data_IF_922335994482
#
_entry.id   IF_922335994482
#
_cell.length_a   1.000
_cell.length_b   1.000
_cell.length_c   1.000
_cell.angle_alpha   90.00
_cell.angle_beta   90.00
_cell.angle_gamma   90.00
#
_symmetry.space_group_name_H-M   'P 1'
#
loop_
_entity.id
_entity.type
_entity.pdbx_description
1 polymer ?
#
# COMPACT_ATOMS: atom_id res chain seq x y z
N UNK A 1 -1.17 -17.67 10.92
CA UNK A 1 -2.37 -17.47 9.58
C UNK A 1 -3.46 -16.95 10.14
N UNK A 2 -3.55 -15.64 10.30
CA UNK A 2 -4.82 -15.15 10.94
C UNK A 2 -5.97 -15.31 9.86
N UNK A 3 -5.74 -15.21 8.53
CA UNK A 3 -7.12 -15.34 7.45
C UNK A 3 -7.69 -16.87 7.75
N UNK A 4 -6.90 -17.98 7.80
CA UNK A 4 -7.42 -19.50 8.09
C UNK A 4 -7.46 -19.81 9.21
N UNK A 5 -7.15 -19.41 10.15
CA UNK A 5 -6.61 -19.94 11.88
C UNK A 5 -7.82 -19.23 12.57
N UNK A 6 -8.77 -18.17 12.23
CA UNK A 6 -9.61 -17.18 13.61
C UNK A 6 -10.47 -16.83 12.70
N UNK A 7 -10.67 -17.14 11.12
CA UNK A 7 -12.29 -17.09 11.06
C UNK A 7 -12.59 -18.57 10.85
N UNK A 8 -13.81 -18.83 11.33
CA UNK A 8 -14.97 -19.41 10.95
C UNK A 8 -15.23 -19.85 9.66
N UNK A 9 -14.67 -21.44 9.60
CA UNK A 9 -14.64 -21.95 7.79
C UNK A 9 -14.17 -21.02 7.03
N UNK A 10 -12.88 -20.81 6.87
CA UNK A 10 -11.93 -20.23 6.08
C UNK A 10 -12.11 -20.65 4.35
N UNK A 11 -12.88 -20.14 3.43
CA UNK A 11 -12.72 -20.21 2.16
C UNK A 11 -12.38 -18.68 1.12
N UNK A 12 -11.59 -18.88 0.63
CA UNK A 12 -10.88 -17.61 0.06
C UNK A 12 -10.74 -18.15 -1.34
N UNK A 13 -11.35 -17.43 -2.91
CA UNK A 13 -11.11 -17.38 -4.11
C UNK A 13 -9.53 -17.18 -3.99
N UNK A 14 -9.04 -16.49 -3.41
CA UNK A 14 -7.51 -15.71 -3.18
C UNK A 14 -7.23 -14.92 -2.61
N UNK A 15 -5.95 -14.00 -2.73
CA UNK A 15 -5.34 -13.10 -2.15
C UNK A 15 -5.13 -12.09 -2.57
N UNK A 16 -5.56 -10.63 -2.66
CA UNK A 16 -4.46 -9.42 -3.22
C UNK A 16 -4.15 -8.94 -2.82
N UNK A 17 -2.60 -8.55 -2.70
CA UNK A 17 -1.27 -7.84 -2.20
C UNK A 17 -1.35 -6.50 -3.20
N UNK A 18 -1.35 -5.95 -2.21
CA UNK A 18 -1.23 -4.46 -2.47
C UNK A 18 0.08 -3.75 -2.20
N UNK A 19 0.78 -3.39 -3.22
CA UNK A 19 1.43 -2.76 -3.28
C UNK A 19 2.18 -1.18 -3.59
N UNK A 20 1.92 -0.07 -2.33
CA UNK A 20 1.10 0.94 -2.93
C UNK A 20 2.06 2.40 -2.64
N UNK A 21 3.66 1.64 -3.07
CA UNK A 21 4.75 2.41 -3.22
C UNK A 21 5.62 3.27 -2.12
N UNK A 22 6.70 3.69 -2.32
CA UNK A 22 7.57 3.48 -1.23
C UNK A 22 8.44 2.82 -0.51
N UNK A 23 8.68 1.51 -1.17
CA UNK A 23 9.36 0.24 -1.04
C UNK A 23 10.45 0.43 -0.04
N UNK A 24 11.36 1.69 -1.06
CA UNK A 24 12.71 1.94 -0.23
C UNK A 24 12.63 3.66 0.13
N UNK A 25 13.65 3.42 0.99
CA UNK A 25 13.66 4.80 1.85
C UNK A 25 14.18 5.97 0.20
N UNK A 26 15.54 5.91 -0.57
CA UNK A 26 15.41 6.53 -1.38
C UNK A 26 16.61 7.86 -1.33
N UNK A 27 16.72 8.19 -2.17
CA UNK A 27 17.08 10.06 -1.81
C UNK A 27 16.59 10.99 -1.64
N UNK A 28 15.17 11.22 -0.98
CA UNK A 28 14.79 11.87 -0.92
C UNK A 28 15.12 13.00 -0.04
N UNK A 29 15.53 12.83 0.94
CA UNK A 29 15.94 14.12 1.68
C UNK A 29 17.75 13.88 2.01
N UNK A 30 18.03 14.94 1.62
CA UNK A 30 19.69 15.12 2.07
C UNK A 30 20.31 14.31 3.38
N UNK A 31 19.68 14.58 3.78
CA UNK A 31 20.22 13.85 5.44
C UNK A 31 19.48 11.94 5.07
N UNK A 32 18.76 11.58 4.53
CA UNK A 32 18.72 10.37 3.99
C UNK A 32 19.91 9.70 3.15
N UNK A 33 20.75 10.31 2.15
CA UNK A 33 21.97 10.36 1.56
C UNK A 33 22.97 9.88 2.57
N UNK A 34 22.90 10.49 3.78
CA UNK A 34 24.41 10.23 4.57
C UNK A 34 23.95 9.40 5.78
N UNK A 35 22.76 8.71 5.86
CA UNK A 35 21.99 7.85 6.56
C UNK A 35 21.71 6.95 6.64
N UNK A 36 21.25 6.57 5.37
CA UNK A 36 20.83 5.13 4.73
C UNK A 36 21.93 3.75 4.27
N UNK A 37 21.63 2.75 5.19
CA UNK A 37 22.22 1.60 5.38
C UNK A 37 23.11 1.43 4.04
N UNK A 38 22.13 1.64 2.52
CA UNK A 38 22.53 0.58 1.54
C UNK A 38 22.28 1.86 0.70
N UNK A 39 22.56 1.85 -0.48
CA UNK A 39 22.50 2.82 -1.87
C UNK A 39 21.00 2.50 -2.26
N UNK A 40 20.08 3.08 -2.98
CA UNK A 40 18.90 3.16 -3.40
C UNK A 40 18.65 1.54 -4.89
N UNK A 41 19.86 1.39 -5.08
CA UNK A 41 20.09 0.41 -6.26
C UNK A 41 19.67 -1.22 -5.30
N UNK A 42 21.05 -1.32 -4.19
CA UNK A 42 21.07 -2.08 -3.42
C UNK A 42 19.67 -2.51 -2.47
N UNK A 43 18.82 -1.34 -2.15
CA UNK A 43 17.85 -1.52 -1.24
C UNK A 43 16.76 -2.19 -2.31
N UNK A 44 16.24 -1.64 -3.82
CA UNK A 44 15.48 -2.14 -4.60
C UNK A 44 16.06 -3.17 -4.66
N UNK A 45 17.08 -3.88 -4.88
CA UNK A 45 17.27 -5.72 -5.01
C UNK A 45 16.83 -6.19 -4.33
N UNK A 46 17.21 -5.92 -2.96
CA UNK A 46 16.95 -6.85 -1.60
C UNK A 46 15.56 -6.72 -1.14
N UNK A 47 14.85 -5.50 -1.57
CA UNK A 47 13.17 -5.44 -1.18
C UNK A 47 12.43 -6.22 -2.49
N UNK A 48 13.07 -6.42 -3.46
CA UNK A 48 12.27 -7.22 -4.26
C UNK A 48 12.45 -8.69 -3.89
N UNK A 49 13.63 -8.98 -3.83
CA UNK A 49 13.50 -10.80 -3.21
C UNK A 49 13.08 -11.13 -1.84
N UNK A 50 12.95 -9.84 -1.27
CA UNK A 50 12.04 -10.22 0.19
C UNK A 50 10.01 -10.38 -0.43
N UNK A 51 9.86 -9.18 -0.82
CA UNK A 51 8.83 -9.27 -1.08
C UNK A 51 8.25 -10.72 -2.09
N UNK A 52 9.26 -10.82 -2.99
CA UNK A 52 9.20 -11.96 -4.11
C UNK A 52 8.88 -13.36 -3.24
N UNK A 53 9.49 -13.72 -2.07
CA UNK A 53 9.54 -14.43 -1.25
C UNK A 53 8.07 -14.75 -0.38
N UNK A 54 7.49 -13.15 0.14
CA UNK A 54 6.38 -13.29 0.81
C UNK A 54 5.06 -13.59 -0.27
N UNK A 55 5.68 -13.26 -1.27
CA UNK A 55 4.28 -13.45 -2.77
C UNK A 55 4.04 -15.02 -2.94
N UNK A 56 5.78 -15.58 -3.02
CA UNK A 56 5.86 -17.25 -2.79
C UNK A 56 4.67 -18.19 -1.78
N UNK A 57 5.31 -17.41 -0.26
CA UNK A 57 4.83 -17.63 0.74
C UNK A 57 2.87 -17.98 0.75
N UNK A 58 2.55 -16.67 0.35
CA UNK A 58 1.28 -16.32 -0.54
C UNK A 58 0.64 -17.48 -1.40
N UNK A 59 1.45 -17.90 -2.49
CA UNK A 59 1.33 -18.87 -3.38
C UNK A 59 0.65 -20.01 -3.22
N UNK A 60 1.76 -20.96 -1.76
CA UNK A 60 1.18 -21.63 -1.34
C UNK A 60 0.21 -21.40 -0.54
N UNK A 61 -0.38 -20.71 0.01
CA UNK A 61 -1.59 -20.85 0.95
C UNK A 61 -2.44 -20.47 0.06
N UNK A 62 -2.71 -19.92 -1.14
CA UNK A 62 -4.10 -19.26 -1.71
C UNK A 62 -4.01 -19.57 -2.97
N UNK A 63 -5.55 -20.23 -3.13
CA UNK A 63 -5.69 -20.84 -5.00
C UNK A 63 -5.35 -19.82 -6.20
N UNK A 64 -5.38 -18.28 -5.55
CA UNK A 64 -4.87 -17.00 -6.91
C UNK A 64 -4.55 -16.00 -5.94
N UNK A 65 -3.11 -15.41 -6.21
CA UNK A 65 -2.52 -14.07 -5.70
C UNK A 65 -2.50 -13.35 -7.26
N UNK A 66 -3.00 -12.07 -6.61
CA UNK A 66 -3.12 -10.87 -7.53
C UNK A 66 -2.11 -9.53 -6.59
N UNK A 67 -0.85 -9.38 -7.25
CA UNK A 67 -0.18 -7.94 -7.05
C UNK A 67 -0.64 -6.57 -7.74
N UNK A 68 -1.25 -5.88 -7.44
CA UNK A 68 -1.17 -4.73 -7.56
C UNK A 68 -0.59 -3.95 -7.24
N UNK A 69 0.90 -2.93 -8.09
CA UNK A 69 1.86 -1.91 -7.62
C UNK A 69 1.23 -0.48 -8.15
N UNK A 70 1.56 0.31 -7.39
CA UNK A 70 1.95 1.81 -8.06
C UNK A 70 3.03 1.50 -7.28
N UNK A 71 4.43 3.07 -8.28
CA UNK A 71 5.38 3.73 -7.28
C UNK A 71 4.81 4.64 -6.63
N UNK A 72 5.80 4.96 -5.39
CA UNK A 72 5.63 6.37 -4.55
C UNK A 72 6.39 6.95 -4.67
N UNK A 73 6.66 8.10 -3.92
CA UNK A 73 7.43 9.70 -4.29
C UNK A 73 8.99 9.29 -4.20
N UNK A 74 9.63 8.00 -2.71
CA UNK A 74 10.61 7.44 -2.53
C UNK A 74 11.14 7.00 -3.57
N UNK A 75 11.13 6.83 -4.40
CA UNK A 75 11.73 5.84 -5.23
C UNK A 75 12.18 6.42 -6.68
N UNK A 76 11.92 7.33 -6.58
CA UNK A 76 11.90 8.62 -7.61
C UNK A 76 13.73 8.59 -7.64
N UNK A 77 14.31 8.41 -9.10
CA UNK A 77 15.69 9.29 -9.73
C UNK A 77 15.54 10.16 -10.21
N UNK A 78 14.55 11.28 -10.19
CA UNK A 78 14.57 12.76 -10.46
C UNK A 78 14.10 13.80 -9.39
N UNK A 79 14.78 14.79 -8.92
CA UNK A 79 14.44 15.67 -8.18
C UNK A 79 13.03 15.91 -7.68
N UNK A 80 12.34 16.30 -8.60
CA UNK A 80 10.78 16.37 -9.01
C UNK A 80 9.86 14.83 -9.00
N UNK A 81 8.52 14.34 -8.71
CA UNK A 81 8.09 13.74 -9.51
C UNK A 81 7.28 14.36 -11.01
N UNK A 82 7.60 13.09 -11.62
CA UNK A 82 7.37 13.76 -13.10
C UNK A 82 5.92 13.19 -13.67
N UNK A 83 5.00 13.98 -14.16
CA UNK A 83 3.45 13.87 -14.98
C UNK A 83 4.15 12.63 -15.85
N UNK A 84 4.94 12.77 -16.47
CA UNK A 84 4.78 11.64 -18.00
C UNK A 84 6.31 10.57 -17.57
N UNK A 85 5.77 9.56 -17.59
CA UNK A 85 6.89 7.96 -17.46
C UNK A 85 7.19 8.29 -15.49
N UNK A 86 6.06 8.76 -15.09
CA UNK A 86 6.03 8.70 -13.09
C UNK A 86 6.58 7.45 -13.34
N UNK A 87 6.44 6.20 -13.72
CA UNK A 87 6.72 5.16 -12.95
C UNK A 87 8.29 4.63 -13.55
N UNK A 88 8.48 4.61 -14.96
CA UNK A 88 9.96 4.57 -15.30
C UNK A 88 10.83 5.49 -14.72
N UNK A 89 10.41 6.28 -14.39
CA UNK A 89 12.23 7.09 -13.40
C UNK A 89 11.97 7.02 -12.05
N UNK A 90 11.30 5.93 -11.53
CA UNK A 90 11.14 5.30 -10.13
C UNK A 90 11.62 3.57 -10.09
N UNK A 91 12.24 3.24 -8.44
CA UNK A 91 12.89 2.26 -8.44
C UNK A 91 11.82 1.56 -7.95
N UNK A 92 10.79 1.57 -7.30
CA UNK A 92 9.77 0.73 -6.68
C UNK A 92 9.29 0.00 -7.75
N UNK A 93 9.12 1.22 -9.07
CA UNK A 93 8.71 0.33 -10.74
C UNK A 93 9.90 -0.60 -11.30
N UNK A 94 11.20 -0.35 -10.59
CA UNK A 94 12.00 -1.75 -10.85
C UNK A 94 12.29 -2.50 -9.93
N UNK A 95 11.84 -2.52 -8.83
CA UNK A 95 11.21 -3.63 -8.13
C UNK A 95 10.11 -4.34 -8.82
N UNK A 96 9.05 -3.82 -8.66
CA UNK A 96 8.04 -4.41 -9.07
C UNK A 96 8.10 -5.15 -10.90
N UNK A 97 9.32 -4.81 -11.35
CA UNK A 97 9.15 -5.72 -12.53
C UNK A 97 10.03 -7.17 -11.97
N UNK A 98 11.49 -6.53 -10.91
CA UNK A 98 12.16 -7.75 -10.29
C UNK A 98 11.44 -8.65 -9.39
N UNK A 99 10.35 -8.38 -9.06
CA UNK A 99 9.46 -9.66 -8.24
C UNK A 99 8.73 -10.55 -8.96
N UNK A 100 8.34 -9.36 -10.75
CA UNK A 100 7.69 -10.26 -11.32
C UNK A 100 8.35 -10.85 -11.85
N UNK A 101 9.63 -10.99 -12.41
CA UNK A 101 10.92 -11.79 -12.99
C UNK A 101 10.75 -12.98 -11.90
N UNK A 102 10.92 -12.89 -10.77
CA UNK A 102 11.09 -13.70 -9.31
C UNK A 102 9.85 -14.41 -9.44
N UNK A 103 8.53 -14.00 -9.45
CA UNK A 103 7.98 -14.89 -9.08
C UNK A 103 7.04 -15.82 -10.83
N UNK A 104 7.55 -15.42 -11.79
CA UNK A 104 7.04 -15.33 -12.99
C UNK A 104 7.01 -17.04 -12.91
N UNK A 105 7.42 -18.15 -12.38
CA UNK A 105 7.19 -19.62 -12.66
C UNK A 105 5.82 -20.00 -11.52
N UNK A 106 5.07 -18.97 -10.85
CA UNK A 106 4.01 -18.92 -9.78
C UNK A 106 2.56 -19.18 -10.53
N UNK A 107 2.64 -20.04 -11.33
CA UNK A 107 1.38 -20.56 -11.95
C UNK A 107 0.26 -20.06 -11.29
N UNK A 108 -0.26 -19.72 -10.26
CA UNK A 108 -1.60 -18.97 -9.56
C UNK A 108 -1.23 -17.68 -9.21
N UNK A 109 -0.09 -16.83 -9.60
CA UNK A 109 0.18 -15.11 -9.13
C UNK A 109 -0.19 -14.78 -10.28
N UNK A 110 -0.31 -13.10 -10.22
CA UNK A 110 -0.14 -12.89 -11.37
C UNK A 110 -0.36 -10.97 -10.70
N UNK A 111 0.93 -10.56 -11.59
CA UNK A 111 0.98 -9.01 -11.42
C UNK A 111 0.87 -7.75 -12.43
N UNK A 112 0.37 -6.77 -11.81
CA UNK A 112 0.20 -5.32 -12.74
C UNK A 112 1.18 -4.60 -11.75
N UNK A 113 2.03 -3.40 -12.51
CA UNK A 113 2.65 -2.68 -12.21
C UNK A 113 3.07 -2.10 -13.49
N UNK A 114 1.48 -1.04 -14.10
CA UNK A 114 1.32 -0.39 -15.26
C UNK A 114 2.69 0.93 -14.91
N UNK A 115 2.74 1.74 -16.29
CA UNK A 115 3.30 3.00 -16.01
C UNK A 115 2.54 3.84 -16.17
N UNK A 116 1.79 3.88 -15.01
CA UNK A 116 0.91 4.96 -14.54
C UNK A 116 1.00 5.23 -13.03
N UNK A 117 0.45 6.36 -12.47
CA UNK A 117 0.33 6.68 -10.64
C UNK A 117 -0.42 6.25 -10.21
N UNK A 118 -2.16 5.87 -11.27
CA UNK A 118 -3.12 5.14 -10.38
C UNK A 118 -3.46 3.90 -11.09
N UNK A 119 -4.06 2.46 -10.54
CA UNK A 119 -4.27 1.76 -11.15
C UNK A 119 -5.65 1.09 -10.50
N UNK A 120 -6.36 1.33 -11.14
CA UNK A 120 -7.82 0.24 -10.99
C UNK A 120 -7.55 -1.11 -10.97
N UNK A 121 -8.59 -1.81 -10.29
CA UNK A 121 -8.45 -3.39 -10.39
C UNK A 121 -10.25 -3.75 -9.83
N UNK A 122 -10.43 -4.58 -9.87
CA UNK A 122 -12.06 -5.19 -9.16
C UNK A 122 -11.53 -6.67 -8.32
N UNK A 123 -12.02 -6.74 -7.05
CA UNK A 123 -11.88 -8.47 -6.10
C UNK A 123 -13.47 -8.25 -6.18
N UNK A 124 -14.08 -9.26 -6.55
CA UNK A 124 -15.33 -9.82 -6.33
C UNK A 124 -16.46 -8.81 -6.86
N UNK A 125 -16.62 -7.79 -7.85
CA UNK A 125 -16.93 -6.90 -8.36
C UNK A 125 -16.87 -5.51 -7.49
N UNK A 126 -16.20 -5.47 -6.25
CA UNK A 126 -16.18 -3.97 -5.92
C UNK A 126 -14.73 -3.66 -6.58
N UNK A 127 -14.47 -2.34 -6.69
CA UNK A 127 -13.78 -1.59 -7.78
C UNK A 127 -13.16 -1.06 -6.84
N UNK A 128 -11.61 -0.73 -7.21
CA UNK A 128 -10.84 -0.36 -6.19
C UNK A 128 -9.50 0.87 -7.42
N UNK A 129 -9.76 1.72 -6.40
CA UNK A 129 -8.25 2.58 -7.23
C UNK A 129 -7.27 2.26 -6.33
N UNK A 130 -5.99 2.21 -6.42
CA UNK A 130 -4.80 1.75 -5.60
C UNK A 130 -4.08 3.48 -6.43
N UNK A 131 -3.56 4.02 -5.48
CA UNK A 131 -2.56 5.72 -5.91
C UNK A 131 -1.92 5.42 -4.74
N UNK A 132 -0.45 6.34 -4.55
CA UNK A 132 0.40 6.56 -3.07
C UNK A 132 -0.43 7.43 -3.12
N UNK A 133 -0.40 8.73 -3.20
CA UNK A 133 -1.18 9.41 -2.72
C UNK A 133 -0.36 11.45 -2.29
N UNK A 134 0.97 10.86 -2.74
CA UNK A 134 1.85 12.14 -2.95
C UNK A 134 1.73 13.15 -3.58
N UNK A 135 0.31 13.49 -4.20
CA UNK A 135 -0.14 14.30 -4.79
C UNK A 135 -1.22 14.74 -4.03
N UNK A 136 -1.41 14.56 -2.92
CA UNK A 136 -2.47 15.28 -2.09
C UNK A 136 -1.68 15.64 -1.02
N UNK A 137 -1.96 17.43 -1.02
CA UNK A 137 -1.46 18.33 0.03
C UNK A 137 -1.86 18.82 1.06
N UNK A 138 -1.65 18.97 2.65
CA UNK A 138 -2.62 19.49 3.23
C UNK A 138 -2.58 18.49 4.63
N UNK A 139 -3.02 18.33 5.51
CA UNK A 139 -3.31 18.23 7.03
C UNK A 139 -3.24 19.40 7.84
N UNK A 140 -4.41 19.34 9.05
CA UNK A 140 -4.51 20.08 9.83
C UNK A 140 -4.06 19.76 10.99
N UNK A 141 -3.17 18.60 11.36
CA UNK A 141 -3.37 18.17 13.02
C UNK A 141 -4.41 17.80 13.44
N UNK A 142 -5.45 18.22 13.18
CA UNK A 142 -6.98 17.54 14.09
C UNK A 142 -7.59 16.28 13.46
N UNK A 143 -7.51 16.51 11.87
CA UNK A 143 -8.23 14.76 11.14
C UNK A 143 -7.08 14.08 10.84
N UNK A 144 -5.65 14.51 10.84
CA UNK A 144 -4.55 13.81 10.31
C UNK A 144 -4.92 14.17 8.63
N UNK A 145 -4.67 12.88 7.67
CA UNK A 145 -4.74 12.99 6.38
C UNK A 145 -6.29 12.20 5.62
N UNK A 146 -7.05 12.82 6.76
CA UNK A 146 -8.44 12.68 5.70
C UNK A 146 -8.85 13.85 5.00
N UNK A 147 -8.82 14.99 5.77
CA UNK A 147 -8.97 16.14 4.65
C UNK A 147 -8.13 16.22 3.38
N UNK A 148 -7.01 16.12 3.23
CA UNK A 148 -6.78 16.32 1.97
C UNK A 148 -6.66 14.72 1.07
N UNK A 149 -6.84 13.45 1.77
CA UNK A 149 -7.15 12.78 0.86
C UNK A 149 -8.45 12.22 0.41
N UNK A 150 -9.69 12.83 1.54
CA UNK A 150 -10.91 13.23 0.98
C UNK A 150 -11.45 14.27 -0.37
N UNK A 151 -10.46 15.28 0.17
CA UNK A 151 -10.49 16.36 -0.84
C UNK A 151 -9.26 14.96 -2.69
N UNK A 152 -8.84 14.70 -2.47
CA UNK A 152 -7.95 13.77 -3.01
C UNK A 152 -8.56 12.86 -4.44
N UNK A 153 -9.69 12.19 -3.15
CA UNK A 153 -10.37 10.86 -3.48
C UNK A 153 -11.72 11.86 -4.31
N UNK A 154 -12.44 12.74 -4.04
CA UNK A 154 -13.41 13.54 -4.36
C UNK A 154 -13.06 13.97 -5.93
N UNK A 155 -11.91 14.57 -6.14
CA UNK A 155 -11.52 15.09 -7.34
C UNK A 155 -11.35 14.04 -8.56
N UNK A 156 -10.76 12.66 -7.63
CA UNK A 156 -10.11 11.85 -8.70
C UNK A 156 -11.62 11.01 -9.24
N UNK A 157 -12.79 10.73 -8.33
CA UNK A 157 -14.60 10.23 -8.92
C UNK A 157 -14.85 11.30 -9.76
N UNK A 158 -14.54 12.52 -9.72
CA UNK A 158 -15.34 13.28 -10.42
C UNK A 158 -14.84 13.24 -12.07
N UNK A 159 -13.11 13.11 -12.24
CA UNK A 159 -12.28 13.08 -13.18
C UNK A 159 -13.12 11.74 -13.49
N UNK A 160 -13.16 10.72 -13.07
CA UNK A 160 -13.24 9.74 -13.14
C UNK A 160 -14.87 9.54 -14.07
N UNK A 161 -15.65 9.82 -13.42
CA UNK A 161 -17.48 9.85 -13.64
C UNK A 161 -17.09 10.99 -15.26
N UNK A 162 -16.64 11.77 -15.99
CA UNK A 162 -16.39 12.94 -16.63
C UNK A 162 -15.74 11.86 -17.46
N UNK A 163 -15.22 10.91 -17.54
CA UNK A 163 -14.88 10.07 -19.23
C UNK A 163 -15.68 9.39 -19.54
N UNK A 164 -16.03 9.27 -20.85
CA UNK A 164 -16.75 8.42 -21.30
C UNK A 164 -16.94 7.00 -21.18
N UNK A 165 -18.18 6.78 -20.80
CA UNK A 165 -18.12 5.19 -20.13
C UNK A 165 -17.88 5.03 -18.58
N UNK A 166 -17.35 5.77 -17.85
CA UNK A 166 -16.67 5.75 -16.52
C UNK A 166 -15.30 4.68 -16.42
N UNK A 167 -14.83 4.47 -17.32
CA UNK A 167 -13.86 3.42 -17.31
C UNK A 167 -13.09 3.32 -15.95
N UNK A 168 -12.84 4.76 -15.49
CA UNK A 168 -11.90 5.03 -14.88
C UNK A 168 -12.96 4.63 -12.63
N UNK A 169 -13.94 4.64 -12.93
CA UNK A 169 -14.73 4.52 -12.28
C UNK A 169 -14.53 3.23 -10.73
N UNK A 170 -14.70 3.74 -9.75
CA UNK A 170 -14.23 3.22 -8.41
C UNK A 170 -15.11 3.04 -7.54
N UNK A 171 -15.01 2.25 -6.50
CA UNK A 171 -15.56 2.23 -5.10
C UNK A 171 -15.22 2.78 -4.20
N UNK A 172 -13.91 2.11 -3.81
CA UNK A 172 -12.97 2.36 -2.41
C UNK A 172 -11.48 2.80 -3.44
N UNK A 173 -10.82 4.08 -2.99
CA UNK A 173 -9.60 3.90 -3.07
C UNK A 173 -8.91 3.67 -2.02
N UNK A 174 -7.60 3.06 -2.53
CA UNK A 174 -6.51 2.66 -1.39
C UNK A 174 -5.09 3.30 -1.85
N UNK A 175 -4.63 4.30 -0.76
CA UNK A 175 -3.37 4.60 -0.54
C UNK A 175 -2.03 4.29 0.27
N UNK A 176 -1.01 4.86 0.33
CA UNK A 176 -0.14 5.29 1.42
C UNK A 176 0.09 6.43 1.61
N UNK A 177 1.66 7.34 1.44
CA UNK A 177 1.75 7.96 1.94
C UNK A 177 2.26 8.84 3.66
N UNK A 178 0.43 9.09 3.66
CA UNK A 178 0.77 9.52 4.79
C UNK A 178 1.04 8.23 6.60
N UNK A 179 1.60 7.40 6.59
CA UNK A 179 1.85 6.16 7.10
C UNK A 179 0.69 6.49 8.24
N UNK A 180 -0.89 6.78 7.78
CA UNK A 180 -1.68 6.09 8.73
C UNK A 180 -2.35 5.29 8.65
N UNK A 181 -2.79 4.09 9.51
CA UNK A 181 -4.40 3.25 9.25
C UNK A 181 -5.46 4.01 9.22
N UNK A 182 -5.76 3.87 8.55
CA UNK A 182 -7.34 4.59 8.27
C UNK A 182 -8.28 3.42 7.28
N UNK A 183 -9.79 3.15 8.55
CA UNK A 183 -10.59 2.00 7.08
C UNK A 183 -12.07 2.91 6.94
N UNK A 184 -11.97 3.65 5.96
CA UNK A 184 -13.72 4.46 5.65
C UNK A 184 -14.02 3.68 4.35
N UNK A 185 -15.52 3.65 4.39
CA UNK A 185 -15.81 3.09 2.85
C UNK A 185 -15.85 3.67 1.71
N UNK A 186 -15.05 4.93 1.45
CA UNK A 186 -14.37 4.84 0.29
C UNK A 186 -12.91 5.05 0.19
N UNK A 187 -12.52 5.40 1.16
CA UNK A 187 -10.91 5.22 1.62
C UNK A 187 -10.37 4.41 2.49
N UNK A 188 -9.35 3.45 2.12
CA UNK A 188 -8.20 2.73 3.03
C UNK A 188 -6.91 3.40 2.90
N UNK A 189 -5.97 3.52 4.26
CA UNK A 189 -4.63 3.71 3.98
C UNK A 189 -4.34 2.71 4.79
N UNK A 190 -2.80 1.88 4.44
CA UNK A 190 -2.58 1.26 5.03
C UNK A 190 -1.76 1.21 5.90
N UNK A 191 -1.60 2.39 6.70
CA UNK A 191 -0.71 2.48 7.55
C UNK A 191 1.34 2.37 7.23
N UNK A 192 2.38 2.05 7.76
CA UNK A 192 3.29 1.72 7.21
C UNK A 192 4.16 0.89 7.94
N UNK A 193 5.73 0.23 7.40
CA UNK A 193 5.94 -0.79 8.22
C UNK A 193 7.22 -0.13 8.61
N UNK A 194 7.73 1.52 8.07
CA UNK A 194 8.59 2.49 8.61
C UNK A 194 8.51 2.63 10.13
N UNK A 195 9.11 2.49 11.24
CA UNK A 195 9.59 2.78 12.09
C UNK A 195 8.86 4.38 12.48
N UNK A 196 8.78 4.89 13.38
CA UNK A 196 8.93 6.15 13.93
C UNK A 196 10.04 7.12 14.12
N UNK A 197 10.34 8.01 13.34
CA UNK A 197 11.73 8.99 12.76
C UNK A 197 11.47 10.43 13.37
N UNK A 198 12.72 10.95 13.07
CA UNK A 198 12.78 12.14 14.00
C UNK A 198 12.20 12.59 13.03
N UNK A 199 12.13 12.71 11.48
CA UNK A 199 11.17 13.24 10.75
C UNK A 199 9.80 14.08 11.62
N UNK A 200 9.17 12.77 11.19
CA UNK A 200 7.82 12.65 12.23
C UNK A 200 8.00 12.80 13.65
N UNK A 201 8.81 13.05 14.07
CA UNK A 201 8.58 13.78 15.48
C UNK A 201 8.59 15.28 15.03
N UNK A 202 9.60 15.73 14.40
CA UNK A 202 9.77 16.89 13.82
C UNK A 202 8.42 17.66 13.50
N UNK A 203 8.33 16.98 13.07
CA UNK A 203 6.40 17.46 12.29
C UNK A 203 5.19 16.97 13.29
N UNK A 204 5.20 16.60 14.20
CA UNK A 204 4.63 16.51 15.36
C UNK A 204 3.53 15.33 14.47
N UNK A 205 3.89 14.16 13.56
CA UNK A 205 2.90 13.19 13.17
C UNK A 205 2.46 12.56 14.50
N UNK A 206 1.04 11.78 14.55
CA UNK A 206 0.63 10.60 15.45
C UNK A 206 2.22 9.47 15.40
N UNK A 207 2.25 9.04 16.81
CA UNK A 207 2.83 7.30 16.25
C UNK A 207 1.54 6.25 16.26
N UNK A 208 2.28 5.12 15.16
CA UNK A 208 1.06 4.31 15.15
C UNK A 208 2.06 3.05 15.00
N UNK A 209 2.05 2.03 15.74
CA UNK A 209 3.11 0.70 15.35
C UNK A 209 3.02 0.27 14.30
N UNK A 210 4.20 -0.57 13.94
CA UNK A 210 4.40 -0.86 12.48
C UNK A 210 3.53 -2.00 12.11
N UNK A 211 2.54 -1.47 11.01
CA UNK A 211 1.25 -2.09 9.96
C UNK A 211 0.85 -1.92 9.19
N UNK A 212 0.34 -3.23 8.17
CA UNK A 212 -0.67 -3.00 7.09
C UNK A 212 -2.08 -3.17 7.25
N UNK A 213 -2.46 -2.75 6.51
CA UNK A 213 -4.26 -2.61 6.44
C UNK A 213 -4.62 -4.41 6.12
N UNK A 214 -5.35 -4.43 6.11
CA UNK A 214 -5.99 -6.01 6.02
C UNK A 214 -7.28 -5.98 6.06
N UNK A 215 -8.28 -6.59 5.16
CA UNK A 215 -9.67 -7.03 4.81
C UNK A 215 -10.16 -7.76 4.13
N UNK A 216 -11.42 -8.14 4.08
CA UNK A 216 -11.91 -9.18 3.47
C UNK A 216 -12.82 -8.06 2.23
N UNK A 217 -13.43 -9.01 0.93
CA UNK A 217 -14.31 -8.50 0.58
C UNK A 217 -14.86 -9.86 -0.08
N UNK A 218 -16.75 -9.57 0.55
CA UNK A 218 -17.48 -10.63 -0.05
C UNK A 218 -18.22 -9.98 -1.86
N UNK A 219 -18.46 -11.30 -2.59
CA UNK A 219 -19.49 -10.97 -3.52
C UNK A 219 -20.38 -10.03 -3.35
N UNK A 220 -21.29 -10.34 -2.68
CA UNK A 220 -22.49 -9.21 -2.12
C UNK A 220 -22.29 -8.41 -1.30
N UNK A 221 -21.60 -8.27 -0.41
CA UNK A 221 -21.34 -7.53 0.94
C UNK A 221 -20.55 -6.55 0.71
N UNK A 222 -19.42 -6.71 0.03
CA UNK A 222 -18.83 -5.68 -0.33
C UNK A 222 -17.59 -6.11 0.98
N UNK A 223 -16.71 -4.61 1.65
CA UNK A 223 -15.77 -5.08 2.70
C UNK A 223 -16.61 -5.59 4.01
N UNK A 224 -16.12 -7.05 4.46
CA UNK A 224 -17.11 -7.45 6.03
C UNK A 224 -16.13 -7.64 6.89
N UNK A 225 -14.42 -7.13 6.81
CA UNK A 225 -13.84 -7.15 7.83
C UNK A 225 -12.75 -6.24 7.80
N UNK A 226 -12.42 -5.76 8.66
CA UNK A 226 -10.69 -4.76 8.59
C UNK A 226 -10.36 -4.93 10.00
N UNK A 227 -8.66 -5.46 9.59
CA UNK A 227 -8.03 -5.49 10.85
C UNK A 227 -6.56 -4.43 10.84
N UNK A 228 -5.78 -4.30 11.32
CA UNK A 228 -4.40 -3.81 10.90
C UNK A 228 -3.70 -5.50 11.58
N UNK A 229 -2.51 -5.28 10.24
CA UNK A 229 -1.42 -7.00 10.93
C UNK A 229 -0.40 -5.85 11.14
N UNK A 230 -0.10 -6.08 12.65
CA UNK A 230 0.92 -5.33 13.56
C UNK A 230 2.08 -6.60 12.64
N UNK A 231 3.63 -5.71 12.82
CA UNK A 231 4.57 -6.17 12.65
C UNK A 231 5.74 -6.55 13.77
N UNK A 232 5.19 -6.12 15.35
CA UNK A 232 5.69 -6.43 16.72
C UNK A 232 4.25 -7.50 17.08
N UNK A 233 4.38 -8.61 17.11
CA UNK A 233 3.35 -10.08 17.59
C UNK A 233 3.43 -9.85 18.95
N UNK A 234 3.85 -9.18 19.84
CA UNK A 234 4.12 -8.70 21.45
C UNK A 234 3.41 -7.19 21.32
N UNK A 235 3.28 -6.10 20.64
CA UNK A 235 2.52 -5.16 20.79
C UNK A 235 1.38 -5.22 21.60
N UNK A 236 1.08 -4.27 22.61
CA UNK A 236 0.25 -4.07 23.53
C UNK A 236 -0.35 -2.46 23.52
N UNK A 237 -1.50 -1.70 23.28
CA UNK A 237 -1.49 -0.59 22.95
C UNK A 237 -2.20 -0.40 24.35
N UNK A 238 -1.90 -1.16 25.16
CA UNK A 238 -2.52 -1.12 27.35
C UNK A 238 -1.74 -1.96 27.63
N UNK A 239 -1.10 -1.52 28.64
CA UNK A 239 -0.78 -2.16 29.76
C UNK A 239 -1.72 -3.58 30.09
N UNK A 240 -1.83 -4.54 29.62
CA UNK A 240 -2.44 -5.81 30.33
C UNK A 240 -3.12 -5.34 31.99
N UNK A 241 -4.11 -4.75 32.24
CA UNK A 241 -4.53 -5.01 33.65
C UNK A 241 -4.73 -6.61 33.48
N UNK A 242 -4.24 -6.86 34.65
CA UNK A 242 -4.62 -8.15 34.99
C UNK A 242 -6.05 -7.73 35.40
N UNK A 243 -7.48 -8.65 35.37
CA UNK A 243 -8.57 -8.82 35.34
C UNK A 243 -8.59 -9.54 36.40
N UNK A 244 -8.41 -8.56 37.82
CA UNK A 244 -8.59 -9.46 38.76
C UNK A 244 -10.03 -10.31 39.33
#
# INVERSE_FOLDING_TARGET
>A
NLLKVHFAKPDYSGIVLVLGGDLISGNLHEELIDTDEASPLVQTYEIAQIIANGVKFLSDEFPQVSVYCVAGNHGRTTRKPRTKFYAQFNLDWMAYKMIGDYTKNLGNVKLWAPNSRDLNFEVSGHRYRLTHGDQFRGGDGIIGPIGPVARGDYKKRVTASLMPGAPEAYDTMIYGHFHQYITLPRFIGNGSVKGYDEFAMSCNFPWEPPQQALWTVHPKHGHTWHMPVLCDPNYSAHKIRELK
#
